data_IF_635848688243
#
_entry.id   IF_635848688243
#
_cell.length_a   1.000
_cell.length_b   1.000
_cell.length_c   1.000
_cell.angle_alpha   90.00
_cell.angle_beta   90.00
_cell.angle_gamma   90.00
#
_symmetry.space_group_name_H-M   'P 1'
#
loop_
_entity.id
_entity.type
_entity.pdbx_description
1 polymer ?
#
# COMPACT_ATOMS: atom_id res chain seq x y z
N UNK A 1 39.66 15.45 -40.55
CA UNK A 1 39.68 15.84 -38.89
C UNK A 1 38.67 15.05 -38.88
N UNK A 2 38.16 14.17 -38.37
CA UNK A 2 37.39 13.77 -37.33
C UNK A 2 37.16 13.54 -35.69
N UNK A 3 36.62 14.71 -35.15
CA UNK A 3 37.14 14.54 -33.66
C UNK A 3 35.94 13.93 -33.37
N UNK A 4 36.07 12.60 -32.66
CA UNK A 4 35.12 12.05 -32.31
C UNK A 4 35.07 12.95 -30.74
N UNK A 5 33.75 13.27 -31.02
CA UNK A 5 32.71 13.88 -29.87
C UNK A 5 32.15 12.33 -29.01
N UNK A 6 32.78 12.47 -28.18
CA UNK A 6 32.16 11.54 -26.92
C UNK A 6 31.44 11.66 -26.65
N UNK A 7 30.35 10.79 -26.48
CA UNK A 7 28.88 10.63 -26.26
C UNK A 7 28.84 11.10 -24.75
N UNK A 8 28.42 12.43 -24.86
CA UNK A 8 28.28 13.42 -23.50
C UNK A 8 27.33 12.56 -23.06
N UNK A 9 27.17 11.88 -21.79
CA UNK A 9 26.58 11.02 -20.87
C UNK A 9 25.80 12.53 -20.65
N UNK A 10 24.27 12.04 -20.89
CA UNK A 10 22.89 12.59 -20.43
C UNK A 10 23.00 12.23 -19.36
N UNK A 11 23.25 12.81 -17.89
CA UNK A 11 22.75 12.45 -16.54
C UNK A 11 21.13 12.72 -16.63
N UNK A 12 20.58 11.96 -16.84
CA UNK A 12 18.81 12.15 -16.77
C UNK A 12 18.79 12.18 -15.70
N UNK A 13 18.46 13.23 -15.83
CA UNK A 13 17.56 14.24 -14.41
C UNK A 13 16.98 13.57 -13.88
N UNK A 14 16.50 13.38 -12.80
CA UNK A 14 15.19 13.01 -11.90
C UNK A 14 14.12 14.54 -11.65
N UNK A 15 13.77 14.55 -13.41
CA UNK A 15 12.60 15.67 -12.92
C UNK A 15 11.22 15.34 -13.86
N UNK A 16 9.94 15.71 -12.70
CA UNK A 16 9.38 15.36 -12.95
C UNK A 16 8.84 15.51 -15.22
N UNK A 17 8.07 14.52 -16.06
CA UNK A 17 7.63 15.44 -17.03
C UNK A 17 6.35 15.26 -17.50
N UNK A 18 5.62 14.54 -16.24
CA UNK A 18 4.45 15.30 -16.02
C UNK A 18 3.65 14.97 -14.74
N UNK A 19 2.38 16.05 -14.36
CA UNK A 19 1.57 16.08 -13.46
C UNK A 19 0.00 15.71 -13.56
N UNK A 20 -0.20 14.94 -13.06
CA UNK A 20 -1.79 14.52 -13.30
C UNK A 20 -2.37 15.28 -11.24
N UNK A 21 -3.71 15.96 -11.57
CA UNK A 21 -4.52 16.35 -10.51
C UNK A 21 -5.71 15.26 -10.54
N UNK A 22 -6.45 14.85 -9.10
CA UNK A 22 -7.28 13.83 -9.34
C UNK A 22 -7.20 12.89 -9.74
N UNK A 23 -5.80 12.00 -9.58
CA UNK A 23 -5.18 10.72 -10.18
C UNK A 23 -6.41 9.22 -9.66
N UNK A 24 -6.70 8.72 -10.57
CA UNK A 24 -7.68 6.94 -10.40
C UNK A 24 -7.20 6.01 -11.57
N UNK A 25 -7.11 5.04 -10.80
CA UNK A 25 -5.97 4.22 -11.44
C UNK A 25 -6.84 2.87 -10.99
N UNK A 26 -6.95 1.71 -11.84
CA UNK A 26 -8.19 0.74 -11.88
C UNK A 26 -6.66 -0.35 -12.19
N UNK A 27 -7.37 -1.55 -11.93
CA UNK A 27 -6.58 -3.26 -12.30
C UNK A 27 -7.63 -3.84 -11.79
N UNK A 28 -8.40 -4.47 -13.46
CA UNK A 28 -9.00 -5.96 -13.63
C UNK A 28 -8.31 -6.61 -13.27
N UNK A 29 -8.97 -8.02 -12.64
CA UNK A 29 -8.86 -9.54 -12.69
C UNK A 29 -8.76 -10.37 -14.02
N UNK A 30 -8.92 -11.34 -14.10
CA UNK A 30 -9.02 -11.84 -15.35
C UNK A 30 -10.52 -12.52 -15.75
N UNK A 31 -11.61 -11.87 -14.47
CA UNK A 31 -13.01 -11.83 -15.10
C UNK A 31 -13.51 -10.52 -14.75
N UNK A 32 -13.06 -9.44 -15.28
CA UNK A 32 -13.15 -8.30 -15.63
C UNK A 32 -13.58 -7.80 -14.10
N UNK A 33 -13.52 -7.99 -13.25
CA UNK A 33 -13.53 -7.45 -11.89
C UNK A 33 -12.84 -6.35 -11.55
N UNK A 34 -12.73 -5.69 -10.52
CA UNK A 34 -11.77 -4.83 -10.24
C UNK A 34 -11.18 -5.35 -8.80
N UNK A 35 -9.67 -5.42 -9.49
CA UNK A 35 -9.05 -5.86 -8.26
C UNK A 35 -8.14 -4.92 -7.35
N UNK A 36 -7.97 -4.27 -7.98
CA UNK A 36 -7.52 -2.78 -6.89
C UNK A 36 -7.91 -1.90 -7.53
N UNK A 37 -8.07 -0.69 -6.52
CA UNK A 37 -7.91 0.68 -7.01
C UNK A 37 -6.87 2.06 -6.25
N UNK A 38 -6.60 2.70 -6.85
CA UNK A 38 -5.53 3.92 -6.51
C UNK A 38 -6.16 5.04 -6.94
N UNK A 39 -6.36 5.86 -6.21
CA UNK A 39 -6.59 7.78 -6.19
C UNK A 39 -5.62 7.91 -5.57
N UNK A 40 -5.42 9.33 -6.09
CA UNK A 40 -4.60 10.05 -5.11
C UNK A 40 -4.94 11.57 -5.61
N UNK A 41 -5.08 12.84 -5.17
CA UNK A 41 -5.27 13.90 -5.68
C UNK A 41 -4.20 14.86 -6.01
N UNK A 42 -2.72 14.42 -5.90
CA UNK A 42 -1.64 14.67 -7.19
C UNK A 42 -0.71 13.55 -7.44
N UNK A 43 -0.37 13.68 -8.67
CA UNK A 43 0.81 12.57 -9.03
C UNK A 43 1.79 13.15 -10.02
N UNK A 44 3.18 13.18 -9.51
CA UNK A 44 4.17 13.17 -10.92
C UNK A 44 4.47 11.82 -11.13
N UNK A 45 4.71 12.43 -12.32
CA UNK A 45 5.48 11.10 -13.34
C UNK A 45 6.84 11.40 -13.62
N UNK A 46 7.80 10.52 -13.37
CA UNK A 46 9.58 11.10 -13.92
C UNK A 46 9.61 9.95 -15.56
N UNK A 47 10.03 10.08 -16.20
CA UNK A 47 10.50 9.78 -17.51
C UNK A 47 11.97 8.81 -17.73
N UNK A 48 12.49 9.11 -16.53
CA UNK A 48 13.58 8.61 -16.31
C UNK A 48 14.15 7.26 -15.60
N UNK A 49 13.09 6.68 -14.82
CA UNK A 49 12.76 5.52 -14.23
C UNK A 49 11.48 5.04 -14.72
N UNK A 50 10.40 5.73 -15.04
CA UNK A 50 9.24 5.23 -15.10
C UNK A 50 8.30 5.46 -14.06
N UNK A 51 8.50 6.12 -13.08
CA UNK A 51 8.24 6.02 -11.39
C UNK A 51 7.12 7.08 -11.45
N UNK A 52 5.90 6.71 -10.25
CA UNK A 52 5.32 8.03 -10.13
C UNK A 52 5.46 8.37 -8.00
N UNK A 53 5.36 9.36 -8.34
CA UNK A 53 5.31 10.25 -6.86
C UNK A 53 3.83 10.48 -6.77
N UNK A 54 2.99 9.98 -5.57
CA UNK A 54 1.68 10.65 -5.16
C UNK A 54 1.98 11.05 -3.86
N UNK A 55 0.79 12.24 -3.63
CA UNK A 55 0.53 13.05 -2.54
C UNK A 55 -1.12 12.42 -2.13
N UNK A 56 -0.96 11.78 -0.38
CA UNK A 56 -2.11 11.51 -0.37
C UNK A 56 -2.88 10.45 -0.69
N UNK A 57 -2.23 9.15 -1.47
CA UNK A 57 -2.76 8.18 -1.84
C UNK A 57 -3.76 7.52 -1.33
N UNK A 58 -4.49 6.60 -1.84
CA UNK A 58 -5.37 5.73 -1.03
C UNK A 58 -5.37 4.50 -2.33
N UNK A 59 -5.46 3.31 -1.75
CA UNK A 59 -5.24 2.32 -2.46
C UNK A 59 -6.24 1.31 -1.75
N UNK A 60 -7.37 0.73 -2.38
CA UNK A 60 -8.54 -0.15 -1.93
C UNK A 60 -8.04 -1.76 -3.00
N UNK A 61 -7.59 -2.73 -2.05
CA UNK A 61 -7.91 -3.98 -2.90
C UNK A 61 -9.03 -4.44 -2.66
N UNK A 62 -9.83 -5.25 -3.25
CA UNK A 62 -11.29 -6.09 -3.36
C UNK A 62 -10.35 -7.89 -3.66
N UNK A 63 -11.51 -8.19 -2.75
CA UNK A 63 -11.13 -9.95 -3.34
C UNK A 63 -12.82 -10.33 -3.00
N UNK A 64 -13.12 -11.31 -3.60
CA UNK A 64 -14.19 -11.63 -3.90
C UNK A 64 -14.67 -12.47 -2.36
N UNK A 65 -15.55 -12.31 -1.84
CA UNK A 65 -16.53 -12.79 -0.49
C UNK A 65 -15.65 -12.19 1.02
N UNK A 66 -14.71 -11.58 0.52
CA UNK A 66 -14.30 -10.37 1.89
C UNK A 66 -14.58 -8.89 1.36
N UNK A 67 -14.08 -8.00 3.08
CA UNK A 67 -14.32 -6.76 2.81
C UNK A 67 -13.22 -6.12 2.08
N UNK A 68 -13.27 -5.21 1.52
CA UNK A 68 -12.10 -4.73 0.91
C UNK A 68 -11.17 -4.24 1.69
N UNK A 69 -9.42 -4.28 1.66
CA UNK A 69 -8.50 -3.54 2.46
C UNK A 69 -8.00 -2.46 1.79
N UNK A 70 -8.43 -0.98 2.73
CA UNK A 70 -7.90 0.05 2.54
C UNK A 70 -6.37 0.77 3.10
N UNK A 71 -5.79 1.03 1.88
CA UNK A 71 -4.20 1.35 2.49
C UNK A 71 -4.23 3.24 2.27
N UNK A 72 -3.73 3.73 2.95
CA UNK A 72 -3.48 5.26 3.05
C UNK A 72 -2.17 5.62 3.88
N UNK A 73 -1.57 6.51 3.24
CA UNK A 73 -0.71 6.98 3.83
C UNK A 73 -0.23 8.79 2.94
N UNK A 74 0.27 9.64 3.85
CA UNK A 74 0.74 10.91 3.23
C UNK A 74 1.36 11.17 1.89
N UNK A 75 2.15 9.92 1.30
CA UNK A 75 3.23 9.86 0.32
C UNK A 75 2.75 8.35 -0.38
N UNK A 76 2.96 8.36 -1.51
CA UNK A 76 4.11 6.86 -2.13
C UNK A 76 4.51 7.43 -3.31
N UNK A 77 5.79 6.28 -4.18
CA UNK A 77 5.81 5.99 -5.08
C UNK A 77 5.26 4.59 -5.66
N UNK A 78 4.92 4.74 -6.63
CA UNK A 78 4.66 3.87 -7.38
C UNK A 78 5.74 3.35 -8.87
N UNK A 79 6.06 1.83 -8.69
CA UNK A 79 7.31 1.96 -9.29
C UNK A 79 6.61 1.44 -10.85
N UNK A 80 7.84 1.38 -11.97
CA UNK A 80 7.28 1.53 -13.87
C UNK A 80 6.00 0.33 -13.39
N UNK A 81 5.14 -0.20 -14.77
CA UNK A 81 4.06 -1.17 -14.36
C UNK A 81 3.16 -1.26 -13.30
N UNK A 82 3.27 -0.43 -11.86
CA UNK A 82 2.52 -0.71 -10.94
C UNK A 82 2.82 -1.75 -10.20
N UNK A 83 3.87 -2.47 -10.27
CA UNK A 83 4.53 -3.44 -9.56
C UNK A 83 4.35 -3.71 -7.87
N UNK A 84 4.83 -2.01 -7.60
CA UNK A 84 5.72 -1.78 -5.97
C UNK A 84 4.82 -0.52 -5.87
N UNK A 85 4.58 -0.61 -4.63
CA UNK A 85 3.82 0.47 -4.31
C UNK A 85 4.75 0.86 -2.66
N UNK A 86 5.30 1.87 -3.02
CA UNK A 86 5.83 2.27 -1.71
C UNK A 86 4.64 3.48 -0.85
N UNK A 87 4.85 3.25 0.39
CA UNK A 87 3.80 4.13 1.07
C UNK A 87 4.75 4.54 2.26
N UNK A 88 5.29 6.21 2.11
CA UNK A 88 5.19 6.31 4.29
C UNK A 88 4.62 7.20 4.23
N UNK A 89 5.00 7.56 5.41
CA UNK A 89 4.57 8.81 6.24
C UNK A 89 2.64 8.39 6.81
N UNK A 90 2.82 8.43 8.02
CA UNK A 90 0.83 7.89 8.52
C UNK A 90 0.34 6.64 7.90
N UNK A 91 1.42 5.43 7.32
CA UNK A 91 0.21 4.73 6.97
C UNK A 91 -0.47 4.21 7.30
N UNK A 92 -2.04 3.52 7.18
CA UNK A 92 -3.46 3.05 7.91
C UNK A 92 -3.61 2.06 6.90
N UNK A 93 -3.93 0.84 7.45
CA UNK A 93 -4.63 -0.31 6.46
C UNK A 93 -5.80 -0.47 7.51
N UNK A 94 -6.56 -0.41 6.79
CA UNK A 94 -8.35 -0.73 7.47
C UNK A 94 -9.10 -1.97 6.39
N UNK A 95 -9.15 -2.62 7.16
CA UNK A 95 -10.34 -3.53 6.44
C UNK A 95 -11.67 -3.45 7.55
N UNK A 96 -12.72 -3.02 6.88
CA UNK A 96 -14.06 -3.17 6.96
C UNK A 96 -14.99 -4.26 7.63
N UNK A 97 -15.70 -3.71 9.15
CA UNK A 97 -16.28 -5.33 9.64
C UNK A 97 -17.36 -5.80 8.65
N UNK A 98 -17.14 -7.10 9.18
CA UNK A 98 -18.58 -8.27 8.78
C UNK A 98 -19.36 -8.45 9.55
N UNK A 99 -20.22 -9.12 9.21
CA UNK A 99 -20.96 -9.61 10.35
C UNK A 99 -20.41 -10.22 11.62
N UNK A 100 -19.02 -11.11 11.03
CA UNK A 100 -18.82 -12.30 11.82
C UNK A 100 -17.37 -11.49 12.47
N UNK A 101 -16.76 -10.31 11.83
CA UNK A 101 -15.46 -9.96 12.71
C UNK A 101 -15.54 -8.32 12.09
N UNK A 102 -14.99 -7.94 13.59
CA UNK A 102 -14.83 -6.27 13.44
C UNK A 102 -14.08 -5.93 12.98
N UNK A 103 -14.10 -4.49 12.70
CA UNK A 103 -13.40 -3.99 11.89
C UNK A 103 -11.90 -3.90 12.66
N UNK A 104 -10.72 -3.67 11.37
CA UNK A 104 -9.24 -3.62 12.01
C UNK A 104 -8.71 -2.45 11.58
N UNK A 105 -7.73 -1.86 11.71
CA UNK A 105 -7.21 -0.81 12.10
C UNK A 105 -5.56 -0.84 12.16
N UNK A 106 -4.62 -1.12 10.99
CA UNK A 106 -3.06 -0.86 11.25
C UNK A 106 -2.43 0.30 10.63
N UNK A 107 -2.03 0.93 12.01
CA UNK A 107 -0.71 1.86 12.07
C UNK A 107 0.56 1.78 11.75
N UNK A 108 1.07 2.09 11.14
CA UNK A 108 3.04 2.16 10.75
C UNK A 108 3.26 3.17 10.29
N UNK A 109 4.80 3.33 10.58
CA UNK A 109 5.48 4.70 9.92
C UNK A 109 5.56 4.49 8.14
N UNK A 110 5.77 3.14 7.49
CA UNK A 110 5.95 3.07 6.14
C UNK A 110 5.50 1.64 5.95
N UNK A 111 4.76 1.29 4.67
CA UNK A 111 4.69 -0.38 4.02
C UNK A 111 5.08 -0.02 2.27
N UNK A 112 5.01 -1.71 1.99
CA UNK A 112 5.97 -1.92 0.64
C UNK A 112 4.64 -3.01 0.47
N UNK A 113 3.76 -2.45 -0.80
CA UNK A 113 2.96 -3.46 -1.41
C UNK A 113 2.68 -3.82 -2.69
N UNK A 114 2.92 -4.74 -2.85
CA UNK A 114 3.14 -5.63 -4.09
C UNK A 114 1.51 -6.00 -4.47
N UNK A 115 1.04 -4.91 -5.78
CA UNK A 115 -0.65 -5.29 -5.28
C UNK A 115 -1.10 -6.43 -6.49
N UNK A 116 0.05 -6.78 -7.20
CA UNK A 116 -0.44 -8.04 -8.23
C UNK A 116 -0.10 -8.94 -7.54
N UNK A 117 0.55 -9.14 -6.54
CA UNK A 117 0.50 -10.33 -5.79
C UNK A 117 -0.20 -10.19 -4.45
N UNK A 118 -1.03 -9.42 -3.93
CA UNK A 118 -1.84 -9.17 -2.95
C UNK A 118 -1.09 -9.48 -1.24
N UNK A 119 0.29 -8.89 -1.51
CA UNK A 119 0.90 -8.78 -0.31
C UNK A 119 1.00 -7.58 -0.06
N UNK A 120 1.79 -6.94 1.20
CA UNK A 120 2.63 -6.15 1.73
C UNK A 120 3.27 -6.68 2.74
N UNK A 121 4.58 -6.02 3.12
CA UNK A 121 5.14 -6.27 4.74
C UNK A 121 5.98 -4.74 5.05
N UNK A 122 6.47 -4.51 6.10
CA UNK A 122 7.12 -3.72 6.91
C UNK A 122 7.85 -4.05 7.79
N UNK A 123 9.11 -3.23 7.73
CA UNK A 123 10.22 -3.67 9.26
C UNK A 123 9.93 -2.89 10.18
N UNK A 124 9.28 -1.86 10.14
CA UNK A 124 9.12 -0.86 11.08
C UNK A 124 7.76 -1.26 12.35
N UNK A 125 7.63 -0.28 13.43
CA UNK A 125 6.67 -0.79 14.62
C UNK A 125 5.41 -0.74 13.83
N UNK A 126 4.84 -1.32 14.20
CA UNK A 126 3.48 -1.94 13.55
C UNK A 126 2.15 -1.69 14.95
N UNK A 127 1.04 -1.13 14.80
CA UNK A 127 0.12 -1.23 15.94
C UNK A 127 -0.80 -1.47 15.38
N UNK A 128 -2.05 -2.63 15.85
CA UNK A 128 -3.03 -2.81 14.91
C UNK A 128 -4.33 -3.03 16.14
N UNK A 129 -5.28 -2.38 15.78
CA UNK A 129 -6.39 -2.44 16.82
C UNK A 129 -7.78 -3.09 16.33
N UNK A 130 -8.57 -3.54 17.07
CA UNK A 130 -10.03 -4.09 17.09
C UNK A 130 -10.11 -3.96 17.68
N UNK A 131 -11.68 -3.15 17.58
CA UNK A 131 -12.55 -2.43 18.99
C UNK A 131 -11.71 -2.05 20.19
N UNK A 132 -11.63 -3.25 20.94
CA UNK A 132 -10.89 -2.43 22.14
C UNK A 132 -9.69 -3.38 22.84
N UNK A 133 -9.63 -4.12 21.45
CA UNK A 133 -8.12 -5.07 21.45
C UNK A 133 -7.09 -4.42 20.56
N UNK A 134 -5.98 -4.31 20.99
CA UNK A 134 -4.43 -4.12 20.38
C UNK A 134 -3.90 -5.09 20.24
N UNK A 135 -2.78 -4.98 19.12
CA UNK A 135 -1.73 -6.03 19.34
C UNK A 135 -0.45 -5.09 18.70
N UNK A 136 0.83 -4.70 19.20
CA UNK A 136 2.02 -4.00 18.44
C UNK A 136 2.97 -4.85 18.43
N UNK A 137 4.14 -4.99 17.31
CA UNK A 137 4.80 -5.51 16.96
C UNK A 137 5.99 -5.04 15.92
N UNK A 138 7.15 -5.63 15.49
CA UNK A 138 7.82 -4.45 14.81
C UNK A 138 8.29 -5.59 13.71
N UNK A 139 7.74 -5.26 12.58
CA UNK A 139 7.84 -5.89 11.11
C UNK A 139 6.83 -6.64 11.26
N UNK A 140 6.13 -6.30 9.48
CA UNK A 140 4.58 -7.29 9.55
C UNK A 140 4.95 -7.94 8.42
N UNK A 141 4.07 -9.17 7.69
CA UNK A 141 3.70 -9.13 6.47
C UNK A 141 2.20 -9.46 6.24
N UNK A 142 1.82 -9.05 5.49
CA UNK A 142 0.12 -8.87 4.94
C UNK A 142 0.25 -9.92 3.78
N UNK A 143 -0.95 -11.03 3.56
CA UNK A 143 -1.12 -11.74 2.74
C UNK A 143 -3.41 -11.30 2.50
N UNK A 144 -3.09 -10.26 1.64
CA UNK A 144 -4.98 -10.21 1.13
C UNK A 144 -5.06 -11.72 0.79
N UNK A 145 -4.39 -12.54 0.04
CA UNK A 145 -5.37 -13.99 -0.27
C UNK A 145 -5.75 -14.31 0.45
N UNK A 146 -5.50 -14.46 1.77
CA UNK A 146 -5.57 -15.43 2.68
C UNK A 146 -6.28 -14.65 3.95
N UNK A 147 -6.28 -12.89 3.52
CA UNK A 147 -6.88 -12.88 4.77
C UNK A 147 -6.06 -12.63 6.24
N UNK A 148 -4.52 -12.99 6.36
CA UNK A 148 -3.82 -13.52 7.31
C UNK A 148 -2.70 -11.84 7.24
N UNK A 149 -2.04 -11.88 8.96
CA UNK A 149 -1.07 -10.62 8.67
C UNK A 149 -0.28 -11.87 9.87
N UNK A 150 1.52 -11.32 9.83
CA UNK A 150 1.99 -11.77 11.10
C UNK A 150 3.17 -10.68 11.01
N UNK A 151 3.19 -10.57 12.49
CA UNK A 151 4.19 -9.96 12.91
C UNK A 151 5.35 -10.67 13.42
N UNK A 152 6.35 -10.12 13.33
CA UNK A 152 7.72 -10.29 12.95
C UNK A 152 8.24 -10.44 14.68
N UNK A 153 8.54 -9.65 15.44
CA UNK A 153 9.30 -9.81 16.84
C UNK A 153 8.79 -8.37 18.11
N UNK A 154 8.90 -8.55 18.94
CA UNK A 154 8.53 -7.30 19.95
C UNK A 154 7.21 -7.42 20.15
N UNK A 155 6.23 -8.67 19.89
CA UNK A 155 5.02 -8.78 19.86
C UNK A 155 4.30 -8.51 21.55
N UNK A 156 3.38 -7.47 21.63
CA UNK A 156 2.44 -7.43 23.21
C UNK A 156 1.38 -6.98 22.26
N UNK A 157 0.39 -7.28 23.58
CA UNK A 157 -1.04 -6.91 23.25
C UNK A 157 -1.92 -7.27 24.07
N UNK A 158 -3.26 -6.82 23.82
CA UNK A 158 -4.26 -7.10 24.66
C UNK A 158 -5.55 -7.62 24.33
N UNK A 159 -6.05 -8.99 24.28
CA UNK A 159 -7.36 -9.13 23.86
C UNK A 159 -8.32 -9.03 24.60
N UNK A 160 -9.51 -8.40 23.87
CA UNK A 160 -10.81 -8.33 24.81
C UNK A 160 -11.75 -9.76 23.79
N UNK A 161 -12.12 -10.57 24.91
CA UNK A 161 -13.09 -11.49 23.76
C UNK A 161 -14.77 -10.76 23.58
N UNK A 162 -15.17 -10.59 23.20
CA UNK A 162 -16.91 -10.15 22.78
C UNK A 162 -17.33 -11.47 24.12
N UNK A 163 -18.02 -10.93 24.54
CA UNK A 163 -19.19 -11.84 25.70
C UNK A 163 -20.22 -12.10 24.64
N UNK A 164 -20.17 -13.83 24.49
CA UNK A 164 -21.40 -14.29 23.76
C UNK A 164 -22.40 -14.06 24.60
N UNK A 165 -23.45 -12.73 23.95
CA UNK A 165 -24.91 -12.25 24.41
C UNK A 165 -25.93 -13.92 24.60
N UNK A 166 -25.87 -14.37 25.57
CA UNK A 166 -27.24 -15.48 25.83
C UNK A 166 -28.66 -14.80 25.66
#
# INVERSE_FOLDING_TARGET
MNRDEAPKNKVLRHDADATVENMSARRFDENGQVKYRLVAPFMKHFADDDSSELDSPTLVAYRPDAPPVTISGRHARVTSKGDVVYLWENVVVNRAATPERPAMTGTMPDLIVQPNAGTAFTNSAVEITQEKSWIKGVGMQIDNNTSTFVLQSQVTGLYFSRKATQ
#
